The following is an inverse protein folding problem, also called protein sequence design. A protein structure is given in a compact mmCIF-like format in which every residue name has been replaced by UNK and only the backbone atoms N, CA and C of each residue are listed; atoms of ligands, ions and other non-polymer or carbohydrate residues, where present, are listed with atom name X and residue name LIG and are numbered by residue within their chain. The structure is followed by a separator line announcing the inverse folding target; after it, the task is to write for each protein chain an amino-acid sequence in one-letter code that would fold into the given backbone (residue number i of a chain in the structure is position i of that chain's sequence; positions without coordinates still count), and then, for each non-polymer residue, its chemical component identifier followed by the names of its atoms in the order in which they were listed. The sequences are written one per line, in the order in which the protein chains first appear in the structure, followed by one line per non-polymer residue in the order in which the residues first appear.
data_IF_518715226723
#
_entry.id   IF_518715226723
#
_cell.length_a   1.000
_cell.length_b   1.000
_cell.length_c   1.000
_cell.angle_alpha   90.00
_cell.angle_beta   90.00
_cell.angle_gamma   90.00
#
_symmetry.space_group_name_H-M   'P 1'
#
loop_
_entity.id
_entity.type
_entity.pdbx_description
1 polymer ?
#
# COMPACT_ATOMS: atom_id res chain seq x y z
N UNK A 1 -11.11 17.64 -3.38
CA UNK A 1 -11.98 18.48 -4.47
C UNK A 1 -11.49 17.70 -5.53
N UNK A 2 -9.94 17.97 -5.90
CA UNK A 2 -9.59 17.74 -7.44
C UNK A 2 -9.12 16.56 -7.50
N UNK A 3 -9.29 15.55 -6.39
CA UNK A 3 -8.98 14.09 -7.36
C UNK A 3 -10.21 13.67 -7.53
N UNK A 4 -11.23 13.63 -7.28
CA UNK A 4 -12.58 13.23 -7.81
C UNK A 4 -12.85 13.63 -9.14
N UNK A 5 -12.88 15.19 -9.51
CA UNK A 5 -13.26 15.79 -10.80
C UNK A 5 -11.93 14.85 -11.53
N UNK A 6 -10.75 15.25 -11.07
CA UNK A 6 -9.84 13.86 -12.06
C UNK A 6 -10.77 12.29 -12.41
N UNK A 7 -10.67 11.98 -11.78
CA UNK A 7 -11.04 10.63 -12.03
C UNK A 7 -12.38 10.56 -12.50
N UNK A 8 -13.67 11.48 -12.41
CA UNK A 8 -14.87 11.65 -13.03
C UNK A 8 -13.79 11.87 -15.10
N UNK A 9 -13.30 12.98 -15.25
CA UNK A 9 -12.85 13.53 -16.35
C UNK A 9 -11.84 11.95 -16.76
N UNK A 10 -11.02 11.30 -16.45
CA UNK A 10 -10.18 9.80 -16.49
C UNK A 10 -11.22 8.95 -17.20
N UNK A 11 -12.66 8.95 -17.24
CA UNK A 11 -13.46 7.98 -17.59
C UNK A 11 -12.96 6.36 -17.78
N UNK A 12 -12.26 6.07 -19.16
CA UNK A 12 -12.08 4.86 -18.56
C UNK A 12 -10.59 4.67 -18.87
N UNK A 13 -9.39 5.19 -18.79
CA UNK A 13 -8.58 5.18 -18.71
C UNK A 13 -7.75 4.50 -17.39
N UNK A 14 -6.40 3.73 -17.63
CA UNK A 14 -5.63 3.39 -16.77
C UNK A 14 -5.17 4.85 -16.09
N UNK A 15 -5.03 4.39 -14.53
CA UNK A 15 -4.70 5.61 -13.21
C UNK A 15 -3.53 5.01 -12.52
N UNK A 16 -2.60 6.12 -12.49
CA UNK A 16 -1.64 5.77 -11.51
C UNK A 16 -1.38 7.14 -11.01
N UNK A 17 -1.52 6.51 -9.53
CA UNK A 17 -1.85 7.73 -8.41
C UNK A 17 -0.87 7.70 -7.40
N UNK A 18 -0.55 8.65 -6.98
CA UNK A 18 0.78 9.25 -5.66
C UNK A 18 0.12 9.58 -4.72
N UNK A 19 -0.09 9.15 -3.69
CA UNK A 19 -0.24 10.09 -2.42
C UNK A 19 0.53 10.25 -1.36
N UNK A 20 0.61 11.42 -1.48
CA UNK A 20 2.14 11.77 -0.48
C UNK A 20 1.70 12.57 0.80
N UNK A 21 2.04 12.56 2.52
CA UNK A 21 1.44 13.37 3.52
C UNK A 21 3.39 14.22 3.48
N UNK A 22 3.49 16.09 3.40
CA UNK A 22 4.27 16.02 3.47
C UNK A 22 4.32 16.96 4.90
N UNK A 23 4.12 16.48 5.62
CA UNK A 23 3.95 16.84 7.72
C UNK A 23 2.89 17.65 7.37
N UNK A 24 1.55 17.31 6.68
CA UNK A 24 0.52 18.18 7.21
C UNK A 24 -0.16 17.73 8.61
N UNK A 25 -1.05 18.68 8.74
CA UNK A 25 -1.36 18.47 10.41
C UNK A 25 -2.45 17.12 10.27
N UNK A 26 -2.95 16.52 11.06
CA UNK A 26 -3.79 15.70 11.22
C UNK A 26 -5.23 15.75 9.71
N UNK A 27 -4.97 14.89 9.07
CA UNK A 27 -6.29 14.88 7.98
C UNK A 27 -7.57 14.54 8.84
N UNK A 28 -8.39 15.54 8.58
CA UNK A 28 -9.72 14.68 9.50
C UNK A 28 -10.46 13.72 8.61
N UNK A 29 -10.82 13.07 9.81
CA UNK A 29 -11.18 11.40 8.88
C UNK A 29 -12.71 11.75 7.86
N UNK A 30 -13.22 12.39 7.81
CA UNK A 30 -14.04 12.97 6.56
C UNK A 30 -13.24 12.76 5.50
N UNK A 31 -12.02 13.64 5.38
CA UNK A 31 -11.43 13.79 4.30
C UNK A 31 -10.78 12.64 3.95
N UNK A 32 -10.28 11.75 4.65
CA UNK A 32 -9.81 10.13 5.16
C UNK A 32 -11.04 9.45 4.54
N UNK A 33 -12.57 9.04 4.64
CA UNK A 33 -13.50 8.25 4.01
C UNK A 33 -13.90 8.46 2.75
N UNK A 34 -13.48 10.49 2.12
CA UNK A 34 -13.65 10.31 0.59
C UNK A 34 -12.93 9.96 -0.19
N UNK A 35 -11.64 10.36 0.69
CA UNK A 35 -10.44 9.58 -0.37
C UNK A 35 -10.48 8.35 -0.61
N UNK A 36 -11.05 6.95 0.27
CA UNK A 36 -10.86 6.25 0.30
C UNK A 36 -12.20 5.79 -0.50
N UNK A 37 -13.34 6.44 -0.86
CA UNK A 37 -14.28 6.02 -1.39
C UNK A 37 -13.76 6.52 -3.05
N UNK A 38 -12.95 7.32 -3.19
CA UNK A 38 -12.66 7.78 -4.57
C UNK A 38 -11.25 6.57 -4.78
N UNK A 39 -10.54 6.06 -3.97
CA UNK A 39 -9.79 5.11 -4.38
C UNK A 39 -10.68 3.75 -5.22
N UNK A 40 -12.02 3.76 -3.78
CA UNK A 40 -12.89 2.07 -4.42
C UNK A 40 -13.59 2.45 -5.53
N UNK A 41 -13.49 3.55 -5.80
CA UNK A 41 -14.69 4.13 -7.69
C UNK A 41 -13.62 3.99 -8.56
N UNK A 42 -12.00 4.36 -7.98
CA UNK A 42 -11.44 3.89 -8.96
C UNK A 42 -10.27 2.59 -9.55
N UNK A 43 -11.05 1.78 -8.48
CA UNK A 43 -10.47 0.55 -7.87
C UNK A 43 -10.18 -0.54 -9.28
N UNK A 44 -11.05 -0.39 -10.41
CA UNK A 44 -10.42 -1.53 -11.35
C UNK A 44 -10.00 -0.62 -12.35
N UNK A 45 -9.38 0.44 -12.25
CA UNK A 45 -8.84 1.20 -13.39
C UNK A 45 -7.21 1.46 -12.65
N UNK A 46 -7.07 1.51 -11.20
CA UNK A 46 -5.90 1.52 -10.45
C UNK A 46 -4.97 0.52 -11.30
N UNK A 47 -3.60 1.21 -11.74
CA UNK A 47 -2.77 0.44 -12.64
C UNK A 47 -1.19 0.30 -11.70
N UNK A 48 -0.99 1.59 -11.30
CA UNK A 48 -0.36 2.01 -10.30
C UNK A 48 -0.57 2.89 -9.07
N UNK A 49 -0.11 2.27 -7.81
CA UNK A 49 -1.02 3.44 -6.27
C UNK A 49 0.45 3.41 -5.75
N UNK A 50 1.23 4.58 -5.27
CA UNK A 50 1.68 4.65 -4.43
C UNK A 50 1.33 5.45 -2.91
N UNK A 51 1.72 4.90 -2.08
CA UNK A 51 0.77 5.78 -0.97
C UNK A 51 1.83 5.77 0.24
N UNK A 52 2.29 7.55 0.18
CA UNK A 52 3.16 7.35 1.48
C UNK A 52 3.02 8.81 2.40
N UNK A 53 1.98 7.85 3.43
CA UNK A 53 1.45 8.34 4.79
C UNK A 53 1.60 7.93 5.79
N UNK A 54 1.53 8.32 7.45
CA UNK A 54 1.64 7.94 8.05
C UNK A 54 0.73 6.55 8.70
N UNK A 55 1.25 5.68 9.48
CA UNK A 55 0.60 4.49 9.46
C UNK A 55 -1.23 4.63 9.68
N UNK A 56 -1.45 6.09 11.12
CA UNK A 56 -2.63 5.81 11.12
C UNK A 56 -3.64 6.08 10.34
N UNK A 57 -3.32 7.18 9.25
CA UNK A 57 -4.25 7.41 7.91
C UNK A 57 -3.95 6.42 6.90
N UNK A 58 -2.83 6.18 6.89
CA UNK A 58 -2.83 4.83 5.88
C UNK A 58 -4.22 3.59 6.16
N UNK A 59 -4.23 3.03 8.04
CA UNK A 59 -4.78 1.69 8.03
C UNK A 59 -6.37 2.68 7.48
N UNK A 60 -6.57 3.78 7.34
CA UNK A 60 -7.80 4.45 7.01
C UNK A 60 -8.17 4.17 5.61
N UNK A 61 -7.35 4.39 4.86
CA UNK A 61 -7.72 4.28 3.75
C UNK A 61 -7.50 2.79 2.89
N UNK A 62 -7.30 1.45 3.68
CA UNK A 62 -6.78 0.24 2.92
C UNK A 62 -7.95 -0.16 2.55
N UNK A 63 -9.23 0.24 2.59
CA UNK A 63 -10.50 -0.88 2.31
C UNK A 63 -10.67 -0.89 0.55
N UNK A 64 -10.11 -0.19 -0.22
CA UNK A 64 -9.91 -0.94 -1.59
C UNK A 64 -8.88 -1.91 -1.54
N UNK A 65 -8.04 -2.36 -0.97
CA UNK A 65 -7.55 -3.86 -0.63
C UNK A 65 -8.41 -5.06 -0.82
N UNK A 66 -9.75 -4.85 -0.24
CA UNK A 66 -10.44 -5.61 -0.51
C UNK A 66 -11.15 -5.70 -1.42
N UNK A 67 -11.31 -4.83 -2.30
CA UNK A 67 -11.77 -5.14 -3.80
C UNK A 67 -11.08 -5.40 -5.16
N UNK A 68 -11.53 -5.59 -6.00
CA UNK A 68 -11.13 -6.44 -6.84
C UNK A 68 -10.09 -5.72 -7.96
N UNK A 69 -9.09 -5.20 -8.06
CA UNK A 69 -8.05 -5.01 -8.27
C UNK A 69 -7.19 -5.42 -9.68
N UNK A 70 -8.32 -5.59 -11.17
CA UNK A 70 -7.93 -6.20 -11.69
C UNK A 70 -6.71 -5.68 -13.13
N UNK A 71 -6.83 -4.36 -12.89
CA UNK A 71 -5.67 -3.62 -13.65
C UNK A 71 -4.44 -3.35 -12.70
N UNK A 72 -3.94 -3.62 -11.78
CA UNK A 72 -3.24 -3.38 -10.36
C UNK A 72 -1.97 -3.73 -10.87
N UNK A 73 -0.90 -3.18 -10.90
CA UNK A 73 0.50 -4.02 -11.49
C UNK A 73 1.75 -3.43 -10.10
N UNK A 74 1.76 -2.44 -10.29
CA UNK A 74 2.19 -1.65 -8.75
C UNK A 74 1.75 -1.34 -7.71
N UNK A 75 2.19 -1.65 -6.56
CA UNK A 75 1.31 -1.24 -5.40
C UNK A 75 2.71 -0.57 -4.34
N UNK A 76 2.86 0.23 -4.01
CA UNK A 76 3.89 0.84 -2.79
C UNK A 76 3.16 1.70 -2.18
N UNK A 77 3.38 1.24 -0.31
CA UNK A 77 3.46 1.49 0.52
C UNK A 77 4.11 1.88 1.66
N UNK A 78 4.24 2.89 2.09
CA UNK A 78 5.74 3.76 2.86
C UNK A 78 4.74 4.38 3.96
N UNK A 79 5.03 4.28 5.13
CA UNK A 79 5.05 4.90 6.19
C UNK A 79 6.02 6.09 6.34
N UNK A 80 5.40 7.67 6.31
CA UNK A 80 6.08 8.83 6.27
C UNK A 80 6.38 9.09 7.68
N UNK A 81 5.97 8.14 8.79
CA UNK A 81 6.25 8.32 10.03
C UNK A 81 7.94 8.47 10.49
N UNK A 82 8.49 9.31 10.84
CA UNK A 82 9.91 8.87 11.49
C UNK A 82 9.97 8.55 12.48
N UNK A 83 10.20 7.80 12.63
CA UNK A 83 10.49 6.69 13.69
C UNK A 83 10.34 6.58 15.30
N UNK A 84 9.41 7.00 15.89
CA UNK A 84 8.62 7.28 17.46
C UNK A 84 7.11 6.37 17.31
N UNK A 85 7.00 5.87 16.61
CA UNK A 85 5.57 5.56 16.38
C UNK A 85 5.18 3.65 16.51
N UNK A 86 5.60 3.02 17.48
CA UNK A 86 5.50 1.31 17.45
C UNK A 86 4.33 1.22 16.92
N UNK A 87 3.46 1.68 16.26
CA UNK A 87 2.18 1.61 15.38
C UNK A 87 2.43 0.39 14.52
N UNK A 88 2.16 -0.79 15.09
CA UNK A 88 1.78 -2.28 14.28
C UNK A 88 0.80 -1.94 12.64
N UNK A 89 1.50 -1.84 11.62
CA UNK A 89 0.38 -2.03 10.64
C UNK A 89 -0.50 -2.34 9.86
N UNK A 90 -1.86 -2.06 10.09
CA UNK A 90 -2.80 -2.29 9.32
C UNK A 90 -2.29 -3.66 8.63
N UNK A 91 -3.31 -5.34 8.58
CA UNK A 91 -2.72 -6.31 7.57
C UNK A 91 -3.08 -5.59 6.38
N UNK A 92 -2.23 -5.94 5.03
CA UNK A 92 -2.80 -5.42 3.87
C UNK A 92 -3.18 -7.15 3.27
N UNK A 93 -4.68 -6.72 3.03
CA UNK A 93 -5.61 -7.66 2.46
C UNK A 93 -5.76 -7.62 1.11
N UNK A 94 -4.88 -7.94 0.10
CA UNK A 94 -5.13 -7.53 -1.11
C UNK A 94 -5.72 -9.16 -2.18
N UNK A 95 -7.61 -9.09 -1.87
CA UNK A 95 -8.52 -9.99 -1.88
C UNK A 95 -8.45 -10.20 -3.61
N UNK A 96 -8.00 -9.63 -4.38
CA UNK A 96 -7.51 -9.82 -5.65
C UNK A 96 -7.01 -9.14 -6.34
N UNK A 97 -5.94 -9.09 -7.47
CA UNK A 97 -5.23 -8.31 -7.98
C UNK A 97 -4.16 -9.12 -8.72
N UNK A 98 -4.79 -9.59 -10.14
CA UNK A 98 -4.07 -10.79 -10.74
C UNK A 98 -2.88 -10.34 -11.63
N UNK A 99 -2.80 -9.14 -11.93
CA UNK A 99 -1.92 -8.62 -12.87
C UNK A 99 -0.57 -7.60 -11.96
N UNK A 100 -0.78 -8.11 -10.55
CA UNK A 100 0.36 -7.38 -9.68
C UNK A 100 2.08 -7.92 -9.65
N UNK A 101 2.86 -7.42 -10.33
CA UNK A 101 3.69 -7.70 -10.79
C UNK A 101 4.81 -6.97 -9.56
N UNK A 102 4.72 -5.33 -9.16
CA UNK A 102 5.63 -4.84 -8.34
C UNK A 102 5.09 -4.73 -6.74
N UNK A 103 5.63 -5.15 -5.75
CA UNK A 103 5.01 -4.69 -4.30
C UNK A 103 6.04 -4.43 -3.60
N UNK A 104 6.37 -2.71 -3.19
CA UNK A 104 7.06 -2.23 -2.61
C UNK A 104 6.34 -1.90 -0.95
N UNK A 105 7.17 -2.23 0.96
CA UNK A 105 6.30 -1.80 1.40
C UNK A 105 7.73 -1.87 2.65
N UNK A 106 7.14 -0.41 3.04
CA UNK A 106 8.21 0.23 3.84
C UNK A 106 7.57 0.84 5.21
N UNK A 107 7.92 -0.06 6.57
CA UNK A 107 6.91 0.05 8.22
C UNK A 107 8.39 -0.36 8.90
N UNK A 108 8.54 0.83 10.33
CA UNK A 108 8.94 0.23 11.28
C UNK A 108 8.91 -0.92 12.20
N UNK A 109 7.48 -2.19 11.68
CA UNK A 109 7.55 -3.07 12.40
C UNK A 109 6.58 -3.71 11.02
N UNK A 110 7.28 -4.53 10.43
CA UNK A 110 6.74 -5.46 9.15
C UNK A 110 6.70 -6.92 9.54
N UNK A 111 5.40 -7.44 9.90
CA UNK A 111 5.37 -8.87 9.69
C UNK A 111 4.44 -9.49 8.45
N UNK A 112 5.22 -9.65 7.34
CA UNK A 112 4.57 -10.14 6.32
C UNK A 112 3.91 -11.14 6.93
N UNK A 113 3.44 -12.17 7.09
CA UNK A 113 2.98 -13.37 7.63
C UNK A 113 1.66 -12.43 7.77
N UNK A 114 1.41 -11.57 7.78
CA UNK A 114 -0.30 -11.19 8.51
C UNK A 114 -0.53 -10.26 6.87
N UNK A 115 0.05 -10.44 5.96
CA UNK A 115 -0.33 -9.84 4.45
C UNK A 115 -0.76 -11.00 3.51
N UNK A 116 -1.88 -10.83 3.14
CA UNK A 116 -2.15 -11.18 2.03
C UNK A 116 -2.10 -10.97 0.72
N UNK A 117 -1.10 -10.90 -0.61
CA UNK A 117 -0.64 -10.41 -1.27
C UNK A 117 -0.61 -12.20 -2.51
N UNK A 118 -0.55 -11.53 -3.50
CA UNK A 118 -0.40 -12.50 -4.46
C UNK A 118 1.36 -12.72 -4.84
N UNK A 119 1.64 -13.14 -3.94
CA UNK A 119 3.44 -13.37 -3.76
C UNK A 119 3.61 -13.77 -5.09
N UNK A 120 3.28 -15.24 -5.66
CA UNK A 120 3.94 -15.69 -6.71
C UNK A 120 4.06 -15.38 -7.92
N UNK A 121 3.41 -14.44 -8.15
CA UNK A 121 3.54 -13.51 -9.37
C UNK A 121 4.14 -12.29 -9.50
N UNK A 122 4.65 -11.99 -8.17
CA UNK A 122 5.44 -10.78 -8.06
C UNK A 122 6.64 -11.07 -9.34
N UNK A 123 6.90 -10.43 -9.72
CA UNK A 123 8.70 -9.90 -10.55
C UNK A 123 9.37 -8.98 -9.46
N UNK A 124 9.24 -7.97 -8.70
CA UNK A 124 9.86 -7.27 -7.78
C UNK A 124 9.10 -6.96 -6.49
N UNK A 125 9.95 -7.39 -5.59
CA UNK A 125 9.51 -7.26 -4.33
C UNK A 125 10.14 -6.18 -3.60
N UNK A 126 9.90 -5.31 -2.94
CA UNK A 126 11.27 -4.38 -2.46
C UNK A 126 10.24 -4.02 -1.30
N UNK A 127 11.48 -4.41 0.31
CA UNK A 127 10.62 -4.42 1.73
C UNK A 127 11.91 -3.30 2.10
N UNK A 128 11.94 -1.95 2.26
CA UNK A 128 12.48 -0.87 2.62
C UNK A 128 11.85 -0.84 4.23
N UNK A 129 12.94 -1.54 4.85
CA UNK A 129 13.16 -1.37 6.71
C UNK A 129 13.20 -0.06 7.20
N UNK A 130 12.96 1.01 7.23
CA UNK A 130 13.84 2.21 7.23
C UNK A 130 13.97 2.32 9.34
N UNK A 131 14.97 1.70 9.42
CA UNK A 131 15.77 1.28 10.46
C UNK A 131 16.41 2.16 11.12
N UNK A 132 15.55 2.81 12.44
CA UNK A 132 15.87 4.19 13.43
C UNK A 132 17.00 3.08 14.61
N UNK A 133 17.81 3.33 14.88
CA UNK A 133 18.27 2.77 16.15
C UNK A 133 18.04 1.81 17.23
N UNK A 134 16.89 1.36 17.24
CA UNK A 134 16.06 0.55 18.01
C UNK A 134 15.78 -0.78 17.66
N UNK A 135 16.49 -1.00 16.99
CA UNK A 135 16.14 -2.49 16.10
C UNK A 135 16.24 -3.99 16.63
N UNK A 136 15.03 -4.38 16.97
CA UNK A 136 15.35 -5.83 17.54
C UNK A 136 14.59 -6.81 16.35
N UNK A 137 15.26 -7.58 15.71
CA UNK A 137 14.62 -8.20 14.60
C UNK A 137 13.94 -9.60 15.16
N UNK A 138 12.96 -9.31 14.18
CA UNK A 138 12.36 -10.62 14.33
C UNK A 138 12.75 -11.12 12.40
N UNK A 139 13.86 -11.01 12.20
CA UNK A 139 14.42 -12.03 11.63
C UNK A 139 14.40 -13.10 10.20
N UNK A 140 12.94 -13.92 10.63
CA UNK A 140 12.61 -15.00 10.51
C UNK A 140 11.40 -14.91 9.70
N UNK A 141 10.86 -13.50 9.65
CA UNK A 141 9.35 -13.48 8.65
C UNK A 141 9.58 -13.52 6.88
N UNK A 142 10.94 -13.25 6.32
CA UNK A 142 11.05 -12.70 5.39
C UNK A 142 11.29 -14.48 3.94
N UNK A 143 12.10 -15.59 5.13
CA UNK A 143 11.99 -16.35 4.24
C UNK A 143 10.74 -17.08 3.83
N UNK A 144 10.13 -17.42 4.51
CA UNK A 144 8.33 -18.07 3.78
C UNK A 144 8.08 -17.12 3.14
N UNK A 145 8.18 -15.94 2.73
CA UNK A 145 7.48 -15.36 1.81
C UNK A 145 8.45 -14.89 0.48
N UNK A 146 9.52 -15.05 0.76
CA UNK A 146 10.04 -15.05 -0.53
C UNK A 146 10.86 -16.12 -1.22
N UNK A 147 10.23 -17.36 -0.77
CA UNK A 147 9.86 -19.03 -1.23
C UNK A 147 8.35 -19.00 -1.86
N UNK A 148 7.54 -18.05 -1.60
CA UNK A 148 6.44 -18.48 -2.66
C UNK A 148 6.44 -16.95 -3.89
N UNK A 149 7.69 -15.52 -3.38
CA UNK A 149 7.61 -15.29 -4.99
C UNK A 149 8.62 -16.18 -6.17
N UNK A 150 8.37 -17.00 -6.43
CA UNK A 150 9.23 -17.78 -7.46
C UNK A 150 9.33 -17.26 -8.80
N UNK A 151 8.95 -16.02 -9.44
CA UNK A 151 9.14 -15.39 -10.31
C UNK A 151 9.90 -13.65 -10.19
N UNK A 152 10.61 -13.70 -9.05
CA UNK A 152 11.90 -12.49 -8.33
C UNK A 152 12.72 -12.25 -9.34
N UNK A 153 12.96 -11.02 -9.81
CA UNK A 153 14.19 -11.24 -11.03
C UNK A 153 15.93 -10.54 -10.48
#
# INVERSE_FOLDING_TARGET
MILRLWLLRSKSLPISLTLADFGAPCIPWTSLMLLDQDLLTAASRLETLAISLRSSTMSSILTFAQCHLPALRHLELHDSTFFTERQHPAPLILHSAPLLRSFSVSWCSLDLQEFQVPWGQLTELSVLYDAGYQWEPRHSDYVDILAQCRSLV
#
